data_IF_554463104536
#
_entry.id   IF_554463104536
#
_cell.length_a   1.000
_cell.length_b   1.000
_cell.length_c   1.000
_cell.angle_alpha   90.00
_cell.angle_beta   90.00
_cell.angle_gamma   90.00
#
_symmetry.space_group_name_H-M   'P 1'
#
loop_
_entity.id
_entity.type
_entity.pdbx_description
1 polymer ?
#
# COMPACT_ATOMS: atom_id res chain seq x y z
N UNK A 1 -2.99 -11.59 3.64
CA UNK A 1 -4.11 -11.40 4.16
C UNK A 1 -5.44 -11.96 4.20
N UNK A 2 -5.71 -12.35 5.05
CA UNK A 2 -7.38 -12.99 4.24
C UNK A 2 -8.48 -12.69 4.78
N UNK A 3 -8.65 -10.94 4.79
CA UNK A 3 -9.80 -10.36 4.51
C UNK A 3 -10.72 -10.30 3.35
N UNK A 4 -11.48 -10.08 3.17
CA UNK A 4 -12.36 -9.90 1.87
C UNK A 4 -12.41 -7.88 1.58
N UNK A 5 -12.53 -7.82 0.54
CA UNK A 5 -12.68 -6.46 0.54
C UNK A 5 -13.76 -5.69 0.79
N UNK A 6 -15.20 -6.78 1.03
CA UNK A 6 -16.58 -6.28 1.85
C UNK A 6 -16.00 -6.40 2.59
N UNK A 7 -15.56 -7.16 3.69
CA UNK A 7 -14.87 -6.72 5.14
C UNK A 7 -14.10 -5.76 5.38
N UNK A 8 -13.22 -5.73 4.48
CA UNK A 8 -12.17 -5.03 4.55
C UNK A 8 -12.91 -3.17 4.67
N UNK A 9 -13.93 -3.10 3.91
CA UNK A 9 -14.68 -1.82 3.79
C UNK A 9 -15.95 -1.60 5.35
N UNK A 10 -16.01 -3.10 5.28
CA UNK A 10 -16.47 -2.85 6.43
C UNK A 10 -16.05 -2.04 8.03
N UNK A 11 -14.71 -2.57 8.35
CA UNK A 11 -14.26 -2.72 9.10
C UNK A 11 -13.49 -1.07 8.95
N UNK A 12 -13.03 0.01 7.58
CA UNK A 12 -12.90 1.63 7.62
C UNK A 12 -14.44 2.05 6.92
N UNK A 13 -15.20 1.53 8.09
CA UNK A 13 -16.69 2.54 7.51
C UNK A 13 -16.89 3.28 5.93
N UNK A 14 -16.45 2.15 5.10
CA UNK A 14 -16.86 2.65 3.64
C UNK A 14 -17.61 1.60 3.03
N UNK A 15 -17.14 2.08 1.75
CA UNK A 15 -17.60 1.04 0.78
C UNK A 15 -16.52 0.02 0.04
N UNK A 16 -17.44 -1.18 -0.52
CA UNK A 16 -16.27 -2.43 -1.10
C UNK A 16 -15.97 -1.67 -2.58
N UNK A 17 -16.09 -0.80 -3.35
CA UNK A 17 -16.11 -0.45 -4.27
C UNK A 17 -14.63 0.53 -3.99
N UNK A 18 -14.74 1.47 -2.68
CA UNK A 18 -13.97 2.33 -2.38
C UNK A 18 -12.51 1.74 -2.19
N UNK A 19 -12.53 0.51 -1.96
CA UNK A 19 -11.05 -0.57 -1.05
C UNK A 19 -11.04 -0.89 -2.27
N UNK A 20 -11.48 -1.50 -3.91
CA UNK A 20 -11.72 -1.88 -4.74
C UNK A 20 -10.56 -0.76 -5.80
N UNK A 21 -10.93 0.31 -5.45
CA UNK A 21 -10.25 1.45 -6.35
C UNK A 21 -9.01 1.60 -5.64
N UNK A 22 -8.84 1.46 -4.57
CA UNK A 22 -7.62 2.03 -3.54
C UNK A 22 -6.29 1.04 -4.02
N UNK A 23 -6.95 -0.44 -3.95
CA UNK A 23 -6.38 -1.59 -4.35
C UNK A 23 -5.81 -1.70 -5.63
N UNK A 24 -6.71 -1.91 -6.61
CA UNK A 24 -6.55 -1.47 -7.71
C UNK A 24 -5.55 0.19 -8.74
N UNK A 25 -5.28 0.64 -7.70
CA UNK A 25 -4.46 2.04 -7.39
C UNK A 25 -5.17 3.26 -8.40
N UNK A 26 -6.29 3.21 -8.78
CA UNK A 26 -7.33 4.12 -9.45
C UNK A 26 -7.44 5.22 -8.45
N UNK A 27 -7.45 4.75 -7.32
CA UNK A 27 -7.64 5.75 -6.10
C UNK A 27 -6.51 6.53 -5.16
N UNK A 28 -6.04 7.44 -5.13
CA UNK A 28 -4.45 7.60 -4.08
C UNK A 28 -5.20 7.25 -2.47
N UNK A 29 -4.68 6.95 -1.69
CA UNK A 29 -4.79 7.12 -0.18
C UNK A 29 -4.21 8.40 0.20
N UNK A 30 -4.45 8.70 1.33
CA UNK A 30 -3.68 9.81 2.19
C UNK A 30 -3.36 9.05 3.23
N UNK A 31 -2.15 10.26 3.81
CA UNK A 31 -1.45 9.03 5.35
C UNK A 31 -2.31 9.18 6.53
N UNK A 32 -3.47 9.28 6.48
CA UNK A 32 -4.48 9.08 7.60
C UNK A 32 -5.16 7.78 6.73
N UNK A 33 -5.30 7.81 6.00
CA UNK A 33 -6.20 6.51 5.13
C UNK A 33 -5.17 5.42 4.95
N UNK A 34 -3.96 5.67 5.31
CA UNK A 34 -2.85 4.54 5.03
C UNK A 34 -2.88 4.20 6.52
N UNK A 35 -3.05 4.96 7.36
CA UNK A 35 -3.33 4.38 9.21
C UNK A 35 -4.02 3.34 8.99
N UNK A 36 -5.72 4.20 8.73
CA UNK A 36 -6.87 3.04 8.87
C UNK A 36 -6.91 2.05 8.12
N UNK A 37 -6.21 1.87 7.11
CA UNK A 37 -6.36 0.66 6.01
C UNK A 37 -5.23 -0.45 7.37
N UNK A 38 -3.91 -0.03 7.95
CA UNK A 38 -3.07 -0.73 8.27
C UNK A 38 -3.54 -1.36 9.82
N UNK A 39 -4.26 -0.53 10.38
CA UNK A 39 -5.37 -0.73 11.63
C UNK A 39 -6.12 -1.76 11.41
N UNK A 40 -7.32 -1.40 10.38
CA UNK A 40 -8.18 -2.11 9.93
C UNK A 40 -7.62 -3.80 9.59
N UNK A 41 -6.63 -4.07 9.27
CA UNK A 41 -5.88 -5.29 8.45
C UNK A 41 -5.53 -5.75 9.71
N UNK A 42 -5.13 -5.01 10.74
CA UNK A 42 -4.27 -5.50 12.11
C UNK A 42 -2.42 -5.65 11.99
N UNK A 43 -2.00 -4.70 11.00
CA UNK A 43 -0.95 -4.32 10.85
C UNK A 43 -0.13 -2.96 11.24
N UNK A 44 0.70 -2.76 12.04
CA UNK A 44 1.36 -1.43 13.02
C UNK A 44 1.53 -0.49 11.66
N UNK A 45 0.92 0.50 11.38
CA UNK A 45 1.18 1.89 10.22
C UNK A 45 2.55 1.64 9.71
N UNK A 46 3.45 1.83 10.94
CA UNK A 46 4.95 2.14 10.77
C UNK A 46 5.44 0.64 10.10
N UNK A 47 5.45 -0.58 10.41
CA UNK A 47 5.89 -1.67 9.47
C UNK A 47 5.41 -1.33 7.89
N UNK A 48 4.54 -0.84 7.60
CA UNK A 48 3.94 -0.99 6.35
C UNK A 48 4.40 0.17 5.67
N UNK A 49 4.98 1.47 6.14
CA UNK A 49 5.43 2.49 5.56
C UNK A 49 6.87 2.25 5.52
N UNK A 50 7.45 1.36 6.77
CA UNK A 50 8.96 0.91 6.48
C UNK A 50 9.45 0.37 5.39
N UNK A 51 8.54 -1.06 5.32
CA UNK A 51 8.26 -1.89 4.08
C UNK A 51 8.06 -1.74 2.81
N UNK A 52 7.52 -0.41 2.80
CA UNK A 52 7.27 0.48 1.45
C UNK A 52 8.73 0.98 0.98
N UNK A 53 8.92 1.83 2.15
CA UNK A 53 10.34 2.54 1.78
C UNK A 53 11.16 2.04 1.49
N UNK A 54 11.48 0.73 2.07
CA UNK A 54 12.99 -0.28 1.65
C UNK A 54 12.56 -1.00 0.18
N UNK A 55 11.32 -1.01 0.25
CA UNK A 55 11.11 -2.02 -1.26
C UNK A 55 11.28 -0.57 -2.46
N UNK A 56 10.79 0.68 -2.16
CA UNK A 56 10.99 1.73 -3.13
C UNK A 56 12.94 2.16 -3.30
N UNK A 57 13.24 2.01 -2.21
CA UNK A 57 14.53 1.98 -2.00
C UNK A 57 15.42 1.01 -3.36
N UNK A 58 15.22 -0.29 -2.73
CA UNK A 58 15.67 -1.17 -3.42
C UNK A 58 15.76 -1.21 -4.92
N UNK A 59 14.08 -0.77 -4.99
CA UNK A 59 13.67 -0.64 -6.17
C UNK A 59 14.17 0.31 -7.33
N UNK A 60 14.95 1.76 -6.61
CA UNK A 60 15.74 2.44 -7.04
C UNK A 60 17.27 2.53 -7.67
N UNK A 61 17.83 1.84 -6.37
CA UNK A 61 19.17 1.24 -6.67
C UNK A 61 18.88 -0.19 -7.33
N UNK A 62 17.67 -1.27 -7.77
CA UNK A 62 17.67 -1.47 -9.20
C UNK A 62 17.67 -1.19 -10.34
N UNK A 63 17.14 0.27 -10.71
CA UNK A 63 16.96 0.52 -11.55
C UNK A 63 18.19 1.89 -11.97
N UNK A 64 18.82 2.13 -11.03
CA UNK A 64 20.25 3.02 -11.13
C UNK A 64 21.12 1.81 -12.05
N UNK A 65 21.22 0.55 -11.54
CA UNK A 65 21.94 0.17 -12.01
C UNK A 65 21.81 -0.44 -13.40
N UNK A 66 20.39 -0.87 -14.21
CA UNK A 66 20.14 -1.19 -15.12
C UNK A 66 20.47 0.16 -16.40
N UNK A 67 20.51 1.19 -16.06
CA UNK A 67 21.32 2.17 -16.63
C UNK A 67 22.55 2.69 -17.22
N UNK A 68 23.30 1.96 -16.21
CA UNK A 68 24.71 2.24 -16.60
C UNK A 68 25.66 0.87 -17.51
N UNK A 69 24.84 0.09 -17.51
CA UNK A 69 25.13 -1.45 -17.91
C UNK A 69 24.83 -1.46 -19.80
N UNK A 70 24.25 -0.44 -20.42
CA UNK A 70 23.34 0.35 -21.47
C UNK A 70 24.57 0.90 -22.75
N UNK A 71 25.72 1.20 -22.22
CA UNK A 71 27.01 2.42 -22.09
C UNK A 71 27.73 1.48 -22.16
#
# INVERSE_FOLDING_TARGET
MGVSQVELAQRLGNTQTFVSKCERGERRIDAVELVEFAEALGVPPLEVLAEYLERRDSNLFAASKKTRSRS
#
